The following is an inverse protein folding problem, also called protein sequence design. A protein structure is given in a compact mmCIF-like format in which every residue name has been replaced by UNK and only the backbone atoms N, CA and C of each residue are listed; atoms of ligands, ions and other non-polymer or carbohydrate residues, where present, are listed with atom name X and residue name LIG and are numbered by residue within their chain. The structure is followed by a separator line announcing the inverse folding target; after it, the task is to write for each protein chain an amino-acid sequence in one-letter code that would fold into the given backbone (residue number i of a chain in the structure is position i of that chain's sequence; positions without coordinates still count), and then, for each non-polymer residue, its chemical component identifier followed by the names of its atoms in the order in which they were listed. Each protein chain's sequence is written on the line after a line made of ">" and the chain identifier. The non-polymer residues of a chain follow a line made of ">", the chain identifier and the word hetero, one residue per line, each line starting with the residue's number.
data_IF_350667780082
#
_entry.id   IF_350667780082
#
_cell.length_a   1.000
_cell.length_b   1.000
_cell.length_c   1.000
_cell.angle_alpha   90.00
_cell.angle_beta   90.00
_cell.angle_gamma   90.00
#
_symmetry.space_group_name_H-M   'P 1'
#
loop_
_entity.id
_entity.type
_entity.pdbx_description
1 polymer ?
#
# COMPACT_ATOMS: atom_id res chain seq x y z
N UNK A 1 24.94 -11.29 2.03
CA UNK A 1 24.20 -10.33 1.61
C UNK A 1 24.55 -9.11 2.08
N UNK A 2 24.72 -8.00 1.39
CA UNK A 2 25.53 -6.38 2.40
C UNK A 2 23.89 -6.21 2.88
N UNK A 3 23.49 -5.67 4.06
CA UNK A 3 22.65 -4.99 4.64
C UNK A 3 22.27 -3.98 3.86
N UNK A 4 20.79 -3.58 3.12
CA UNK A 4 20.09 -2.35 2.79
C UNK A 4 20.93 -1.53 3.12
N UNK A 5 21.16 -0.31 2.31
CA UNK A 5 21.45 1.08 2.74
C UNK A 5 20.31 1.83 3.75
N UNK A 6 20.83 2.38 4.51
CA UNK A 6 19.62 3.01 5.46
C UNK A 6 19.10 4.17 4.37
N UNK A 7 17.60 4.68 4.89
CA UNK A 7 17.15 5.70 3.80
C UNK A 7 18.04 6.89 3.93
N UNK A 8 18.78 7.28 4.70
CA UNK A 8 19.24 8.21 4.86
C UNK A 8 21.20 8.29 3.65
N UNK A 9 21.63 7.03 3.92
CA UNK A 9 22.17 6.70 3.05
C UNK A 9 22.05 7.09 1.37
N UNK A 10 20.81 5.96 1.30
CA UNK A 10 20.30 6.04 -0.10
C UNK A 10 19.81 7.39 -0.49
N UNK A 11 19.38 8.57 0.24
CA UNK A 11 19.02 9.66 -0.01
C UNK A 11 19.99 10.70 -0.80
N UNK A 12 20.97 10.09 0.45
CA UNK A 12 22.43 11.04 0.01
C UNK A 12 22.92 10.58 -1.06
N UNK A 13 22.69 9.15 -1.60
CA UNK A 13 23.33 9.06 -2.98
C UNK A 13 22.32 9.48 -4.12
N UNK A 14 21.44 9.02 -3.78
CA UNK A 14 20.47 9.27 -4.98
C UNK A 14 19.97 10.81 -5.40
N UNK A 15 19.81 11.66 -3.92
CA UNK A 15 19.86 13.32 -4.21
C UNK A 15 20.69 13.90 -5.16
N UNK A 16 21.73 13.32 -5.60
CA UNK A 16 23.11 13.95 -6.38
C UNK A 16 22.43 13.21 -8.23
N UNK A 17 22.22 12.08 -7.98
CA UNK A 17 21.84 11.72 -9.17
C UNK A 17 20.65 12.68 -9.98
N UNK A 18 19.10 12.74 -8.84
CA UNK A 18 18.14 13.51 -8.90
C UNK A 18 18.38 14.88 -9.29
N UNK A 19 19.09 15.64 -9.19
CA UNK A 19 19.63 16.70 -9.35
C UNK A 19 20.00 16.99 -10.81
N UNK A 20 20.70 15.97 -11.22
CA UNK A 20 21.59 15.53 -12.43
C UNK A 20 20.46 15.38 -13.52
N UNK A 21 19.90 14.64 -13.02
CA UNK A 21 18.97 14.13 -14.46
C UNK A 21 17.94 15.06 -14.41
N UNK A 22 17.56 16.17 -13.77
CA UNK A 22 16.44 17.30 -13.70
C UNK A 22 17.19 18.08 -14.49
N UNK A 23 18.26 18.43 -14.31
CA UNK A 23 19.39 19.51 -14.75
C UNK A 23 19.17 19.06 -16.72
N UNK A 24 19.97 17.68 -16.53
CA UNK A 24 19.93 17.21 -18.28
C UNK A 24 18.70 16.94 -18.69
N UNK A 25 17.35 17.31 -18.05
CA UNK A 25 16.61 17.12 -18.99
C UNK A 25 15.64 18.88 -19.03
N UNK A 26 15.95 19.43 -18.47
CA UNK A 26 15.98 21.48 -18.51
C UNK A 26 16.78 22.09 -19.76
N UNK A 27 18.02 21.10 -19.99
CA UNK A 27 18.95 21.55 -20.68
C UNK A 27 18.58 20.93 -22.21
N UNK A 28 18.15 19.50 -22.41
CA UNK A 28 17.30 19.00 -23.32
C UNK A 28 16.40 19.65 -24.12
N UNK A 29 15.41 20.54 -23.14
CA UNK A 29 14.09 21.04 -23.55
C UNK A 29 14.58 22.10 -23.92
N UNK A 30 16.01 22.99 -23.34
CA UNK A 30 16.28 24.48 -23.64
C UNK A 30 16.93 24.81 -25.27
N UNK A 31 17.53 23.07 -25.58
CA UNK A 31 18.23 23.41 -26.89
C UNK A 31 16.95 22.59 -27.64
N UNK A 32 15.76 22.59 -27.29
CA UNK A 32 14.37 21.97 -28.44
C UNK A 32 15.20 20.65 -28.87
N UNK A 33 15.83 19.49 -28.01
CA UNK A 33 15.70 18.30 -28.54
C UNK A 33 14.99 17.66 -29.27
N UNK A 34 15.30 16.31 -29.91
CA UNK A 34 14.31 15.64 -30.43
C UNK A 34 13.43 15.13 -29.93
N UNK A 35 12.28 14.82 -30.05
CA UNK A 35 10.90 13.96 -28.94
C UNK A 35 11.93 12.79 -28.16
N UNK A 36 13.13 11.91 -28.43
CA UNK A 36 13.03 10.75 -28.19
C UNK A 36 13.89 11.23 -27.18
N UNK A 37 15.10 12.03 -27.58
CA UNK A 37 15.89 12.22 -26.43
C UNK A 37 15.10 12.80 -25.17
N UNK A 38 13.61 14.34 -25.32
CA UNK A 38 12.99 14.57 -24.54
C UNK A 38 12.42 13.63 -23.62
N UNK A 39 11.87 12.32 -24.23
CA UNK A 39 11.21 10.96 -23.46
C UNK A 39 12.49 10.29 -22.60
N UNK A 40 13.26 10.11 -23.07
CA UNK A 40 14.05 9.32 -22.07
C UNK A 40 15.21 9.46 -21.02
N UNK A 41 15.42 11.54 -21.50
CA UNK A 41 15.41 12.23 -20.22
C UNK A 41 14.45 12.44 -19.20
N UNK A 42 13.08 12.90 -19.54
CA UNK A 42 11.96 12.57 -18.90
C UNK A 42 11.68 11.46 -17.96
N UNK A 43 11.96 10.17 -18.63
CA UNK A 43 11.93 8.62 -18.04
C UNK A 43 12.59 8.54 -17.19
N UNK A 44 14.15 8.90 -17.31
CA UNK A 44 15.30 8.87 -16.84
C UNK A 44 14.54 9.95 -14.88
N UNK A 45 14.96 11.30 -15.63
CA UNK A 45 14.47 12.43 -14.00
C UNK A 45 13.60 11.62 -13.57
N UNK A 46 12.14 11.27 -14.18
CA UNK A 46 10.72 10.84 -13.57
C UNK A 46 11.36 9.56 -12.68
N UNK A 47 11.78 8.77 -13.00
CA UNK A 47 12.24 7.74 -12.38
C UNK A 47 13.11 7.92 -10.85
N UNK A 48 14.70 8.70 -11.14
CA UNK A 48 15.61 8.50 -10.23
C UNK A 48 14.92 9.83 -9.00
N UNK A 49 13.95 10.82 -9.67
CA UNK A 49 13.14 11.66 -8.66
C UNK A 49 12.64 11.24 -8.06
N UNK A 50 11.65 10.27 -8.23
CA UNK A 50 10.45 9.70 -7.07
C UNK A 50 11.80 8.44 -6.22
N UNK A 51 12.57 7.76 -6.83
CA UNK A 51 13.41 6.98 -5.86
C UNK A 51 13.74 8.09 -4.35
N UNK A 52 14.58 9.13 -5.11
CA UNK A 52 15.18 9.83 -4.16
C UNK A 52 13.84 10.55 -3.48
N UNK A 53 13.18 11.01 -3.91
CA UNK A 53 12.23 11.49 -2.75
C UNK A 53 11.15 10.25 -1.59
N UNK A 54 11.24 8.93 -2.56
CA UNK A 54 10.76 7.89 -1.80
C UNK A 54 11.83 7.72 -0.17
N UNK A 55 13.18 7.75 -0.77
CA UNK A 55 14.22 7.68 0.46
C UNK A 55 14.10 8.70 1.48
N UNK A 56 13.78 10.00 0.77
CA UNK A 56 13.51 11.23 1.47
C UNK A 56 12.32 10.88 2.73
N UNK A 57 11.39 10.26 2.21
CA UNK A 57 9.81 10.41 2.75
C UNK A 57 10.23 9.13 3.74
N UNK A 58 11.05 7.93 3.72
CA UNK A 58 11.17 6.89 4.27
C UNK A 58 11.95 7.12 5.64
N UNK A 59 12.69 8.18 5.75
CA UNK A 59 13.73 8.39 6.44
C UNK A 59 12.79 9.21 7.83
N UNK A 60 11.12 9.39 7.86
CA UNK A 60 10.45 10.15 8.36
C UNK A 60 9.35 9.27 9.09
N UNK A 61 9.09 7.89 8.45
CA UNK A 61 8.54 6.90 8.88
C UNK A 61 9.34 5.94 9.47
N UNK A 62 8.55 5.40 10.43
CA UNK A 62 9.10 4.31 11.46
C UNK A 62 9.56 3.12 10.35
N UNK A 63 10.39 2.23 10.66
CA UNK A 63 10.57 0.99 9.81
C UNK A 63 9.30 0.08 10.32
N UNK A 64 9.06 0.24 11.61
CA UNK A 64 8.33 -0.78 12.19
C UNK A 64 7.05 -0.10 12.15
N UNK A 65 5.78 -0.42 11.84
CA UNK A 65 4.45 0.60 12.95
C UNK A 65 3.69 -0.64 13.25
N UNK A 66 4.07 -0.11 14.77
CA UNK A 66 3.22 -1.41 16.03
C UNK A 66 1.79 -0.95 15.92
N UNK A 67 1.03 0.06 15.41
CA UNK A 67 -0.30 0.60 15.23
C UNK A 67 -0.70 -0.73 14.58
N UNK A 68 0.10 -0.69 13.24
CA UNK A 68 -0.46 -1.22 12.12
C UNK A 68 -0.64 -2.70 12.64
N UNK A 69 0.40 -3.23 12.78
CA UNK A 69 0.42 -4.51 13.47
C UNK A 69 -0.33 -4.94 14.65
N UNK A 70 -0.84 -4.16 15.91
CA UNK A 70 -1.78 -4.11 17.33
C UNK A 70 -2.73 -4.56 16.16
N UNK A 71 -3.05 -3.42 14.94
CA UNK A 71 -4.78 -3.61 14.44
C UNK A 71 -4.86 -4.86 13.85
N UNK A 72 -3.55 -5.23 12.81
CA UNK A 72 -3.40 -6.57 11.64
C UNK A 72 -4.23 -7.82 12.28
N UNK A 73 -3.48 -7.64 13.93
CA UNK A 73 -3.60 -8.70 14.66
C UNK A 73 -5.02 -8.70 15.24
N UNK A 74 -5.62 -8.16 15.78
CA UNK A 74 -7.27 -7.70 15.83
C UNK A 74 -7.93 -8.55 15.07
N UNK A 75 -7.46 -8.13 13.72
CA UNK A 75 -7.78 -8.62 12.40
C UNK A 75 -8.44 -9.93 12.34
N UNK A 76 -7.00 -10.82 12.76
CA UNK A 76 -6.66 -12.10 12.98
C UNK A 76 -7.57 -13.21 13.65
N UNK A 77 -7.07 -11.89 15.40
CA UNK A 77 -8.32 -12.91 16.02
C UNK A 77 -9.33 -12.80 15.93
N UNK A 78 -9.87 -12.03 15.84
CA UNK A 78 -11.19 -11.29 15.17
C UNK A 78 -12.05 -12.44 14.03
N UNK A 79 -11.27 -12.71 13.03
CA UNK A 79 -11.29 -13.86 11.85
C UNK A 79 -11.47 -15.40 12.28
N UNK A 80 -10.43 -15.67 13.39
CA UNK A 80 -10.56 -16.52 14.13
C UNK A 80 -11.17 -16.79 15.25
N UNK A 81 -11.59 -15.99 15.76
CA UNK A 81 -12.89 -16.24 16.56
C UNK A 81 -13.99 -16.26 16.24
N UNK A 82 -14.55 -15.86 15.30
CA UNK A 82 -15.59 -16.19 14.75
C UNK A 82 -15.91 -17.10 13.55
N UNK A 83 -14.26 -17.37 12.99
CA UNK A 83 -14.74 -18.63 11.63
C UNK A 83 -14.19 -19.90 12.40
N UNK A 84 -12.55 -19.84 12.92
CA UNK A 84 -11.56 -20.48 12.92
C UNK A 84 -11.97 -22.17 13.16
N UNK A 85 -13.56 -22.35 13.88
CA UNK A 85 -13.93 -23.62 13.82
C UNK A 85 -14.73 -24.44 12.91
N UNK A 86 -14.77 -23.73 11.67
CA UNK A 86 -15.15 -24.01 10.48
C UNK A 86 -13.96 -24.34 9.42
N UNK A 87 -13.04 -23.74 9.77
CA UNK A 87 -11.46 -24.29 8.75
C UNK A 87 -10.54 -24.84 9.52
N UNK A 88 -9.69 -25.72 8.67
CA UNK A 88 -8.25 -26.14 9.21
C UNK A 88 -7.60 -24.71 10.22
N UNK A 89 -6.73 -25.54 11.02
CA UNK A 89 -5.48 -24.92 11.32
C UNK A 89 -5.04 -23.72 10.75
N UNK A 90 -4.49 -22.36 10.74
CA UNK A 90 -3.81 -21.72 9.16
C UNK A 90 -4.36 -21.52 7.97
N UNK A 91 -5.85 -21.95 7.90
CA UNK A 91 -6.37 -21.71 6.81
C UNK A 91 -6.90 -20.05 6.82
N UNK A 92 -7.28 -19.77 7.95
CA UNK A 92 -8.16 -18.45 7.92
C UNK A 92 -6.46 -17.69 8.19
N UNK A 93 -5.84 -17.34 7.69
CA UNK A 93 -4.32 -16.64 7.74
C UNK A 93 -4.80 -14.75 6.75
N UNK A 94 -4.91 -13.94 7.41
CA UNK A 94 -4.91 -12.31 7.13
C UNK A 94 -4.52 -12.46 6.04
N UNK A 95 -4.75 -11.41 5.05
CA UNK A 95 -3.64 -11.23 4.24
C UNK A 95 -3.19 -9.92 4.96
N UNK A 96 -2.48 -9.25 3.43
CA UNK A 96 -2.16 -7.70 3.83
C UNK A 96 -0.80 -7.35 4.63
N UNK A 97 -0.78 -8.06 5.32
CA UNK A 97 0.60 -7.76 6.80
C UNK A 97 1.68 -7.49 6.48
N UNK A 98 2.09 -7.06 4.66
CA UNK A 98 3.19 -6.93 4.78
C UNK A 98 3.81 -5.29 5.24
N UNK A 99 5.38 -5.38 4.79
CA UNK A 99 5.74 -4.33 4.79
C UNK A 99 5.22 -2.89 3.84
N UNK A 100 4.77 -3.26 2.41
CA UNK A 100 4.11 -2.35 1.60
C UNK A 100 2.65 -1.29 2.62
N UNK A 101 1.68 -2.33 2.87
CA UNK A 101 0.91 -2.02 3.65
C UNK A 101 1.35 -1.02 5.23
N UNK A 102 2.27 -1.67 5.92
CA UNK A 102 2.55 -0.87 6.42
C UNK A 102 3.05 0.44 6.29
N UNK A 103 4.21 0.98 5.57
CA UNK A 103 4.21 1.67 4.94
C UNK A 103 3.37 2.86 4.47
N UNK A 104 2.38 2.10 3.82
CA UNK A 104 1.21 2.91 3.71
C UNK A 104 0.42 3.36 4.76
N UNK A 105 0.17 2.57 5.31
CA UNK A 105 -0.26 3.15 7.10
C UNK A 105 0.16 3.71 7.77
N UNK A 106 1.29 3.72 7.87
CA UNK A 106 2.21 4.64 8.18
C UNK A 106 2.25 6.11 7.96
N UNK A 107 2.43 6.85 6.68
CA UNK A 107 1.72 7.06 5.93
C UNK A 107 1.23 7.97 5.96
N UNK A 108 -0.37 7.67 5.95
CA UNK A 108 -1.97 7.76 6.45
C UNK A 108 -1.73 7.83 7.85
N UNK A 109 -1.34 7.44 9.20
CA UNK A 109 -1.18 7.41 10.43
C UNK A 109 -0.25 8.68 11.00
N UNK A 110 0.46 9.04 10.60
CA UNK A 110 1.14 10.49 10.47
C UNK A 110 0.14 11.54 9.91
N UNK A 111 -1.41 11.55 8.84
CA UNK A 111 -2.21 12.49 8.79
C UNK A 111 -3.02 12.15 9.39
N UNK A 112 -3.55 11.24 10.43
CA UNK A 112 -4.49 10.88 10.98
C UNK A 112 -5.55 12.16 10.89
N UNK A 113 -6.74 11.84 10.35
CA UNK A 113 -8.01 12.90 10.10
C UNK A 113 -7.91 13.67 9.11
N UNK A 114 -6.06 14.14 8.44
CA UNK A 114 -5.85 14.77 7.04
C UNK A 114 -5.71 14.42 6.19
N UNK A 115 -6.42 14.71 5.00
CA UNK A 115 -6.16 13.82 3.32
C UNK A 115 -4.85 14.07 3.47
N UNK A 116 -4.41 13.17 2.30
CA UNK A 116 -2.99 12.97 1.72
C UNK A 116 -3.65 12.55 0.38
N UNK A 117 -2.86 13.78 -0.50
CA UNK A 117 -3.29 13.16 -2.11
C UNK A 117 -2.40 11.79 -2.54
N UNK A 118 -2.90 11.21 -3.07
CA UNK A 118 -2.62 9.87 -4.17
C UNK A 118 -1.28 9.76 -4.20
N UNK A 119 -0.73 10.64 -4.90
CA UNK A 119 1.16 10.96 -5.04
C UNK A 119 2.09 10.29 -4.05
N UNK A 120 1.47 11.19 -2.88
CA UNK A 120 2.69 11.34 -1.71
C UNK A 120 3.02 9.58 -1.37
N UNK A 121 0.97 8.55 -1.17
CA UNK A 121 1.16 7.14 -0.78
C UNK A 121 2.31 6.21 -2.49
N UNK A 122 1.94 6.83 -3.41
CA UNK A 122 2.43 6.33 -4.85
C UNK A 122 3.96 6.47 -4.48
N UNK A 123 4.53 7.33 -4.19
CA UNK A 123 6.20 8.05 -4.14
C UNK A 123 6.79 6.81 -2.84
N UNK A 124 5.79 6.85 -1.60
CA UNK A 124 5.86 5.43 -0.70
C UNK A 124 6.25 4.22 -0.64
N UNK A 125 4.97 4.11 -1.86
CA UNK A 125 4.91 2.51 -1.85
C UNK A 125 6.30 2.28 -2.85
N UNK A 126 6.66 3.02 -3.63
CA UNK A 126 7.13 2.94 -5.09
C UNK A 126 6.48 2.61 -6.03
N UNK A 127 4.83 2.12 -5.60
CA UNK A 127 3.90 1.82 -6.70
C UNK A 127 3.11 2.41 -7.05
N UNK A 128 3.59 3.07 -8.32
CA UNK A 128 2.38 4.25 -9.39
C UNK A 128 1.56 3.55 -9.69
N UNK A 129 0.92 2.19 -9.69
CA UNK A 129 -0.20 1.73 -10.39
C UNK A 129 -1.32 0.56 -9.29
N UNK A 130 -0.68 0.49 -8.11
CA UNK A 130 -1.38 -0.08 -7.33
C UNK A 130 -1.78 0.67 -6.29
N UNK A 131 -1.57 1.76 -5.73
CA UNK A 131 -1.86 2.87 -4.57
C UNK A 131 -3.21 2.24 -4.58
N UNK A 132 -3.82 2.91 -5.26
CA UNK A 132 -5.72 2.72 -4.84
C UNK A 132 -5.76 1.25 -4.40
N UNK A 133 -5.72 0.80 -5.08
CA UNK A 133 -5.71 -1.30 -4.96
C UNK A 133 -4.94 -1.61 -3.69
N UNK A 134 -4.02 -0.70 -2.86
CA UNK A 134 -3.22 -1.00 -1.92
C UNK A 134 -4.01 -0.85 -0.53
N UNK A 135 -4.86 0.72 -0.96
CA UNK A 135 -5.71 1.34 -0.12
C UNK A 135 -7.34 0.41 0.08
N UNK A 136 -7.36 0.11 -0.77
CA UNK A 136 -9.07 -0.46 -1.03
C UNK A 136 -8.47 -1.78 -0.15
N UNK A 137 -7.30 -2.21 -0.09
CA UNK A 137 -7.10 -3.97 0.86
C UNK A 137 -6.58 -3.34 2.40
N UNK A 138 -6.07 -2.29 2.46
CA UNK A 138 -6.40 -1.61 3.74
C UNK A 138 -8.02 -1.72 4.45
N UNK A 139 -8.86 -1.04 3.67
CA UNK A 139 -10.18 -1.23 3.81
C UNK A 139 -10.82 -2.22 3.63
N UNK A 140 -10.33 -3.33 3.07
CA UNK A 140 -10.39 -4.88 3.31
C UNK A 140 -10.22 -5.56 4.77
N UNK A 141 -9.23 -4.86 5.33
CA UNK A 141 -8.82 -5.36 6.58
C UNK A 141 -9.69 -4.63 7.82
N UNK A 142 -10.88 -3.58 7.22
CA UNK A 142 -11.46 -3.10 7.97
C UNK A 142 -10.97 -1.88 8.79
N UNK A 143 -9.68 -1.18 8.31
CA UNK A 143 -9.41 0.19 8.70
C UNK A 143 -10.56 1.09 8.07
N UNK A 144 -10.49 2.22 8.80
CA UNK A 144 -10.67 3.51 8.37
C UNK A 144 -10.82 4.10 7.86
N UNK A 145 -10.08 3.88 6.36
CA UNK A 145 -9.20 4.59 5.31
C UNK A 145 -10.74 5.12 4.20
N UNK A 146 -10.72 6.54 3.81
CA UNK A 146 -11.65 6.92 3.07
C UNK A 146 -11.12 7.57 2.01
N UNK A 147 -11.41 8.02 1.24
CA UNK A 147 -11.06 8.89 -0.47
C UNK A 147 -12.09 9.57 -0.89
N UNK A 148 -11.29 10.91 -1.24
CA UNK A 148 -12.41 11.96 -2.10
C UNK A 148 -11.18 12.06 -3.30
N UNK A 149 -12.29 13.27 -4.38
CA UNK A 149 -11.49 13.43 -5.24
C UNK A 149 -12.10 15.06 -5.35
N UNK A 150 -10.85 16.11 -5.55
CA UNK A 150 -10.73 17.43 -5.64
C UNK A 150 -10.09 17.60 -6.88
N UNK A 151 -10.35 18.73 -7.67
CA UNK A 151 -9.68 19.19 -9.13
C UNK A 151 -9.49 18.23 -9.49
N UNK A 152 -9.36 16.68 -9.94
CA UNK A 152 -9.17 16.17 -10.56
C UNK A 152 -8.13 14.89 -9.93
N UNK A 153 -7.71 15.72 -8.31
CA UNK A 153 -6.68 14.95 -7.26
C UNK A 153 -7.44 14.13 -6.18
N UNK A 154 -6.92 12.53 -6.46
CA UNK A 154 -7.19 11.97 -5.37
C UNK A 154 -6.85 11.79 -4.46
N UNK A 155 -7.47 12.50 -3.31
CA UNK A 155 -7.04 12.21 -2.06
C UNK A 155 -7.60 11.56 -1.30
N UNK A 156 -6.78 10.73 0.19
CA UNK A 156 -7.09 9.65 1.19
C UNK A 156 -7.10 9.92 2.75
N UNK A 157 -8.19 9.57 3.71
CA UNK A 157 -7.69 9.80 4.67
C UNK A 157 -7.75 8.59 5.60
N UNK A 158 -7.27 8.43 7.27
CA UNK A 158 -7.98 7.30 7.67
C UNK A 158 -8.28 8.26 8.82
N UNK A 159 -9.30 7.91 8.98
CA UNK A 159 -10.31 8.69 9.45
C UNK A 159 -9.99 8.70 11.10
N UNK A 160 -10.02 7.03 11.48
CA UNK A 160 -9.77 6.28 12.88
C UNK A 160 -8.72 5.24 13.12
N UNK A 161 -8.64 5.28 13.98
CA UNK A 161 -7.86 3.56 14.50
C UNK A 161 -9.32 2.27 14.56
N UNK A 162 -10.47 3.01 14.68
CA UNK A 162 -11.62 1.78 14.68
C UNK A 162 -11.78 0.85 13.52
N UNK A 163 -12.08 -0.87 13.97
CA UNK A 163 -11.84 -1.28 13.28
C UNK A 163 -13.38 -1.88 12.70
N UNK A 164 -13.45 -2.24 11.31
CA UNK A 164 -14.84 -2.07 10.96
C UNK A 164 -15.18 -4.00 10.87
N UNK A 165 -15.30 -4.71 11.87
CA UNK A 165 -15.91 -5.52 11.56
C UNK A 165 -16.69 -6.13 10.85
N UNK A 166 -17.68 -5.59 10.27
CA UNK A 166 -18.98 -6.00 9.27
C UNK A 166 -18.03 -6.77 8.02
N UNK A 167 -16.57 -6.31 7.31
CA UNK A 167 -15.93 -6.48 6.41
C UNK A 167 -15.98 -7.71 6.48
N UNK A 168 -15.55 -8.65 7.39
CA UNK A 168 -14.68 -9.99 7.63
C UNK A 168 -15.30 -10.98 7.05
N UNK A 169 -16.93 -10.97 6.43
CA UNK A 169 -17.41 -12.14 5.82
C UNK A 169 -16.97 -11.90 4.36
N UNK A 170 -16.45 -11.00 3.89
CA UNK A 170 -16.04 -10.23 2.51
C UNK A 170 -14.48 -10.99 2.58
N UNK A 171 -13.90 -10.59 3.53
CA UNK A 171 -12.13 -10.93 3.90
C UNK A 171 -12.40 -12.54 3.60
N UNK A 172 -12.69 -13.20 3.98
CA UNK A 172 -12.69 -14.89 4.49
C UNK A 172 -13.35 -14.93 3.38
N UNK A 173 -14.42 -14.68 2.32
CA UNK A 173 -14.63 -15.24 1.08
C UNK A 173 -13.34 -14.95 0.22
N UNK A 174 -12.62 -13.61 0.35
CA UNK A 174 -11.32 -13.53 -0.32
C UNK A 174 -10.13 -15.07 -0.32
N UNK A 175 -10.38 -14.76 0.83
CA UNK A 175 -9.01 -16.09 1.20
C UNK A 175 -9.88 -17.66 0.87
N UNK A 176 -10.61 -17.99 0.95
CA UNK A 176 -11.61 -19.01 0.25
C UNK A 176 -11.42 -19.15 -1.21
N UNK A 177 -11.34 -18.37 -1.86
CA UNK A 177 -11.51 -18.26 -3.60
C UNK A 177 -10.05 -18.17 -4.02
N UNK A 178 -8.93 -17.94 -2.98
CA UNK A 178 -7.49 -17.69 -3.11
C UNK A 178 -6.93 -18.98 -3.21
N UNK A 179 -7.18 -19.39 -1.64
CA UNK A 179 -7.00 -21.25 -1.53
C UNK A 179 -7.46 -22.53 -1.82
N UNK A 180 -8.43 -22.21 -2.24
CA UNK A 180 -9.52 -23.61 -3.05
C UNK A 180 -10.01 -23.28 -4.25
N UNK A 181 -9.80 -23.60 -5.27
CA UNK A 181 -9.99 -24.03 -6.31
C UNK A 181 -11.30 -24.76 -6.85
N UNK A 182 -12.12 -25.52 -6.58
CA UNK A 182 -12.70 -26.16 -6.42
C UNK A 182 -14.44 -24.86 -6.12
N UNK A 183 -15.51 -24.59 -7.18
CA UNK A 183 -16.20 -23.69 -6.82
C UNK A 183 -17.17 -24.69 -6.05
N UNK A 184 -17.42 -25.37 -6.13
CA UNK A 184 -18.12 -26.75 -4.92
C UNK A 184 -17.82 -26.25 -3.52
N UNK A 185 -16.31 -26.67 -3.51
CA UNK A 185 -15.66 -26.75 -2.00
C UNK A 185 -15.66 -25.28 -1.51
N UNK A 186 -15.59 -24.43 -2.09
CA UNK A 186 -15.42 -22.79 -1.51
C UNK A 186 -17.08 -22.82 -1.11
N UNK A 187 -18.25 -23.09 -1.92
CA UNK A 187 -19.15 -22.89 -1.20
C UNK A 187 -19.61 -23.70 -0.34
N UNK A 188 -19.51 -25.23 -0.30
CA UNK A 188 -19.33 -25.78 1.17
C UNK A 188 -18.29 -25.22 2.38
N UNK A 189 -17.99 -24.98 2.24
CA UNK A 189 -16.22 -24.02 2.95
C UNK A 189 -17.89 -22.68 3.76
N UNK A 190 -17.85 -21.86 2.87
CA UNK A 190 -18.65 -20.76 3.24
C UNK A 190 -20.03 -20.55 3.61
N UNK A 191 -20.60 -21.94 3.20
CA UNK A 191 -21.86 -22.27 3.92
C UNK A 191 -21.74 -22.61 5.06
N UNK A 192 -21.05 -23.45 5.49
CA UNK A 192 -20.79 -24.02 6.80
C UNK A 192 -20.49 -22.94 7.89
N UNK A 193 -19.26 -22.20 7.24
CA UNK A 193 -19.28 -20.89 8.09
C UNK A 193 -20.28 -19.76 8.29
N UNK A 194 -21.59 -19.83 7.97
CA UNK A 194 -22.72 -19.11 7.49
C UNK A 194 -21.90 -17.91 6.70
N UNK A 195 -21.42 -17.64 5.66
CA UNK A 195 -21.17 -16.88 4.96
C UNK A 195 -21.70 -16.97 3.93
N UNK A 196 -22.65 -15.97 3.28
CA UNK A 196 -23.82 -15.90 2.33
C UNK A 196 -22.68 -15.88 1.02
N UNK A 197 -22.99 -16.37 -0.02
CA UNK A 197 -23.09 -16.60 -1.60
C UNK A 197 -23.51 -15.07 -1.87
N UNK A 198 -22.44 -14.54 -1.96
CA UNK A 198 -23.12 -13.09 -3.12
C UNK A 198 -22.74 -13.72 -4.43
#
# INVERSE_FOLDING_TARGET
>A
MPAPDSPEQEWHNLRSDAEHALQTLVSQITRQAQAQELFEAYTYAKRVTADALQARMMMHLPDENAKFRELHAQVQAETEARYGKFFAEGFLKVPYGDQLHERLFSLLQENLANPIEAAKLRIVTADGVHTERRTRELRELGMDVDWYKEDGIDFYILRSFELNFKVLPSLVRNIVRKKTKSKDEQKRLLRNAGIPEK
#
